data_IF_596901029775
#
_entry.id   IF_596901029775
#
_cell.length_a   1.000
_cell.length_b   1.000
_cell.length_c   1.000
_cell.angle_alpha   90.00
_cell.angle_beta   90.00
_cell.angle_gamma   90.00
#
_symmetry.space_group_name_H-M   'P 1'
#
loop_
_entity.id
_entity.type
_entity.pdbx_description
1 polymer ?
#
# COMPACT_ATOMS: atom_id res chain seq x y z
N UNK A 1 -22.47 -11.21 -0.59
CA UNK A 1 -22.20 -10.47 0.19
C UNK A 1 -22.61 -8.98 -0.11
N UNK A 2 -22.57 -7.87 1.17
CA UNK A 2 -23.24 -6.85 1.19
C UNK A 2 -23.64 -6.29 0.14
N UNK A 3 -22.88 -5.87 -0.95
CA UNK A 3 -22.65 -4.81 -1.76
C UNK A 3 -22.19 -5.81 -2.96
N UNK A 4 -22.64 -6.74 -3.46
CA UNK A 4 -22.78 -7.77 -5.11
C UNK A 4 -23.59 -6.90 -5.72
N UNK A 5 -24.42 -6.39 -5.59
CA UNK A 5 -24.83 -5.41 -6.76
C UNK A 5 -23.79 -4.39 -7.84
N UNK A 6 -22.59 -4.12 -6.87
CA UNK A 6 -21.69 -3.18 -7.58
C UNK A 6 -21.23 -3.88 -8.58
N UNK A 7 -20.84 -5.09 -8.98
CA UNK A 7 -20.64 -5.76 -9.85
C UNK A 7 -21.39 -5.66 -11.24
N UNK A 8 -22.69 -4.96 -11.41
CA UNK A 8 -23.63 -5.02 -12.14
C UNK A 8 -23.43 -3.22 -12.85
N UNK A 9 -22.85 -2.85 -11.42
CA UNK A 9 -22.48 -0.92 -11.98
C UNK A 9 -21.49 -0.47 -12.60
N UNK A 10 -20.78 -0.12 -13.55
CA UNK A 10 -20.11 0.74 -14.25
C UNK A 10 -19.43 1.34 -13.21
N UNK A 11 -18.19 1.26 -12.92
CA UNK A 11 -16.97 1.91 -12.10
C UNK A 11 -17.29 3.61 -12.62
N UNK A 12 -17.57 4.02 -13.96
CA UNK A 12 -17.87 5.37 -14.63
C UNK A 12 -19.02 6.15 -13.48
N UNK A 13 -20.09 5.38 -12.46
CA UNK A 13 -20.93 6.03 -11.57
C UNK A 13 -19.89 6.09 -10.48
N UNK A 14 -18.65 5.85 -10.17
CA UNK A 14 -18.19 5.97 -8.73
C UNK A 14 -17.77 7.58 -9.03
N UNK A 15 -17.48 7.98 -8.17
CA UNK A 15 -16.84 9.99 -8.09
C UNK A 15 -15.25 10.05 -7.38
N UNK A 16 -14.86 10.64 -7.23
CA UNK A 16 -13.54 11.21 -6.54
C UNK A 16 -12.68 9.81 -6.16
N UNK A 17 -12.23 9.92 -5.23
CA UNK A 17 -11.09 8.59 -4.64
C UNK A 17 -11.57 6.99 -4.67
N UNK A 18 -12.96 7.53 -4.86
CA UNK A 18 -13.32 5.70 -5.18
C UNK A 18 -13.12 5.26 -6.29
N UNK A 19 -13.65 6.39 -7.01
CA UNK A 19 -13.53 5.46 -8.61
C UNK A 19 -12.23 5.22 -9.08
N UNK A 20 -10.80 6.20 -8.55
CA UNK A 20 -9.83 6.20 -8.77
C UNK A 20 -9.10 4.80 -8.48
N UNK A 21 -9.64 4.61 -7.00
CA UNK A 21 -9.30 3.20 -6.07
C UNK A 21 -9.85 2.17 -7.02
N UNK A 22 -11.35 2.10 -7.56
CA UNK A 22 -12.00 1.11 -8.06
C UNK A 22 -11.05 0.92 -9.44
N UNK A 23 -11.00 1.61 -10.00
CA UNK A 23 -9.96 1.96 -11.61
C UNK A 23 -8.66 1.30 -11.24
N UNK A 24 -7.91 1.72 -10.53
CA UNK A 24 -6.29 0.92 -10.15
C UNK A 24 -7.05 -0.70 -9.41
N UNK A 25 -7.76 -1.10 -8.70
CA UNK A 25 -7.71 -2.02 -8.33
C UNK A 25 -8.37 -3.18 -8.65
N UNK A 26 -9.60 -2.73 -9.75
CA UNK A 26 -10.38 -3.74 -10.09
C UNK A 26 -11.77 -3.68 -9.18
N UNK A 27 -13.44 -3.46 -9.61
CA UNK A 27 -14.55 -4.22 -8.99
C UNK A 27 -14.43 -5.15 -7.70
N UNK A 28 -13.96 -6.22 -7.78
CA UNK A 28 -14.06 -7.31 -7.30
C UNK A 28 -13.37 -7.25 -6.06
N UNK A 29 -11.84 -6.37 -6.22
CA UNK A 29 -10.82 -5.79 -4.90
C UNK A 29 -11.87 -5.12 -4.22
N UNK A 30 -11.87 -3.89 -5.06
CA UNK A 30 -12.97 -2.86 -4.35
C UNK A 30 -13.67 -2.66 -3.54
N UNK A 31 -14.94 -4.23 -3.95
CA UNK A 31 -16.07 -4.60 -3.09
C UNK A 31 -15.34 -4.93 -1.55
N UNK A 32 -14.44 -5.65 -1.94
CA UNK A 32 -13.45 -6.80 -0.83
C UNK A 32 -13.04 -5.40 0.20
N UNK A 33 -12.50 -4.61 -0.06
CA UNK A 33 -12.20 -3.03 0.43
C UNK A 33 -13.21 -2.59 1.34
N UNK A 34 -14.05 -1.94 0.32
CA UNK A 34 -15.33 -1.36 0.70
C UNK A 34 -16.08 -2.22 1.85
N UNK A 35 -16.02 -3.67 1.73
CA UNK A 35 -17.06 -4.02 2.96
C UNK A 35 -16.07 -4.06 4.05
N UNK A 36 -14.54 -4.30 4.11
CA UNK A 36 -13.80 -4.56 4.72
C UNK A 36 -13.93 -3.25 5.88
N UNK A 37 -13.59 -1.93 5.00
CA UNK A 37 -13.32 -0.98 5.92
C UNK A 37 -14.96 0.42 5.73
N UNK A 38 -15.46 -0.29 5.67
CA UNK A 38 -17.01 0.51 5.28
C UNK A 38 -17.60 1.57 6.34
N UNK A 39 -16.38 1.23 7.62
CA UNK A 39 -17.05 1.99 9.15
C UNK A 39 -15.54 2.72 9.17
N UNK A 40 -15.19 2.93 8.30
CA UNK A 40 -13.65 3.53 8.79
C UNK A 40 -13.18 4.45 7.82
N UNK A 41 -12.65 5.73 8.02
CA UNK A 41 -11.96 6.57 6.98
C UNK A 41 -10.30 5.81 6.90
N UNK A 42 -9.71 5.90 5.74
CA UNK A 42 -9.05 5.24 5.31
C UNK A 42 -8.04 6.21 4.65
N UNK A 43 -6.54 5.95 5.81
CA UNK A 43 -5.67 7.20 5.77
C UNK A 43 -4.59 6.73 5.01
N UNK A 44 -3.78 6.87 3.69
CA UNK A 44 -2.71 6.26 3.65
C UNK A 44 -1.22 7.18 4.08
N UNK A 45 -1.19 6.70 5.55
CA UNK A 45 0.28 7.46 5.58
C UNK A 45 1.54 6.67 5.12
N UNK A 46 2.46 7.54 4.54
CA UNK A 46 4.08 7.50 4.36
C UNK A 46 4.70 6.58 5.63
N UNK A 47 4.72 6.62 6.53
CA UNK A 47 5.02 6.43 8.06
C UNK A 47 4.67 4.46 7.91
N UNK A 48 3.66 4.56 7.65
CA UNK A 48 3.48 3.22 7.53
C UNK A 48 4.24 2.30 6.69
N UNK A 49 4.38 2.60 5.00
CA UNK A 49 5.12 2.18 4.27
C UNK A 49 7.39 2.50 4.82
N UNK A 50 7.58 3.28 5.81
CA UNK A 50 8.60 3.67 6.11
C UNK A 50 8.71 2.45 7.29
N UNK A 51 7.49 1.53 7.87
CA UNK A 51 7.62 0.84 8.81
C UNK A 51 7.85 -0.92 7.99
N UNK A 52 7.32 -0.93 6.98
CA UNK A 52 7.36 -1.92 6.27
C UNK A 52 8.70 -1.76 5.77
N UNK A 53 8.93 -0.86 4.80
CA UNK A 53 10.29 -0.97 4.21
C UNK A 53 11.68 -1.28 5.57
N UNK A 54 11.66 -0.53 7.02
CA UNK A 54 12.50 -1.21 7.93
C UNK A 54 12.33 -2.28 7.75
N UNK A 55 11.33 -2.86 8.08
CA UNK A 55 10.98 -4.66 8.58
C UNK A 55 11.52 -5.16 7.47
N UNK A 56 11.39 -5.17 6.27
CA UNK A 56 11.90 -5.56 4.56
C UNK A 56 13.59 -5.99 5.13
N UNK A 57 14.35 -4.49 4.89
CA UNK A 57 15.64 -4.05 5.51
C UNK A 57 15.97 -4.88 5.98
N UNK A 58 15.81 -5.15 7.34
CA UNK A 58 16.20 -6.15 8.74
C UNK A 58 15.95 -7.37 8.47
N UNK A 59 15.07 -8.00 7.72
CA UNK A 59 14.98 -9.41 7.29
C UNK A 59 15.82 -9.91 6.18
N UNK A 60 16.55 -8.92 5.71
CA UNK A 60 17.65 -9.68 4.14
C UNK A 60 19.13 -8.33 4.66
N UNK A 61 19.91 -9.12 5.88
CA UNK A 61 20.99 -8.38 6.28
C UNK A 61 22.02 -8.01 5.27
N UNK A 62 22.11 -9.17 5.00
CA UNK A 62 23.19 -9.81 3.79
C UNK A 62 22.99 -9.43 2.18
N UNK A 63 21.82 -8.63 1.79
CA UNK A 63 21.40 -8.35 0.82
C UNK A 63 22.44 -6.88 0.77
N UNK A 64 22.70 -6.30 -0.61
CA UNK A 64 23.75 -5.62 -0.90
C UNK A 64 22.73 -4.14 -0.77
N UNK A 65 23.08 -2.93 -0.05
CA UNK A 65 22.53 -1.80 0.38
C UNK A 65 22.26 -1.02 -1.19
N UNK A 66 22.75 -1.04 -2.48
CA UNK A 66 22.53 -0.48 -3.17
C UNK A 66 21.08 -1.28 -3.94
N UNK A 67 21.04 -2.86 -3.62
CA UNK A 67 19.84 -3.42 -4.18
C UNK A 67 19.11 -3.04 -3.67
N UNK A 68 18.92 -3.22 -2.33
CA UNK A 68 18.13 -2.75 -1.66
C UNK A 68 17.22 -1.32 -2.04
N UNK A 69 18.09 -0.59 -1.58
CA UNK A 69 18.06 0.59 -2.66
C UNK A 69 16.83 1.02 -3.34
N UNK A 70 17.40 0.04 -4.12
CA UNK A 70 17.03 0.55 -5.51
C UNK A 70 15.49 -0.05 -6.06
N UNK A 71 15.03 -1.61 -5.24
CA UNK A 71 13.84 -2.26 -5.19
C UNK A 71 12.53 -1.47 -3.83
N UNK A 72 13.20 -1.03 -2.88
CA UNK A 72 12.18 -0.20 -2.30
C UNK A 72 11.92 1.00 -2.73
N UNK A 73 13.26 1.80 -3.73
CA UNK A 73 13.00 3.48 -4.47
C UNK A 73 12.94 4.31 -2.85
N UNK A 74 14.30 3.98 -2.43
CA UNK A 74 14.83 4.74 -1.52
C UNK A 74 16.38 5.14 -1.60
N UNK A 75 16.51 5.88 -0.86
CA UNK A 75 18.46 6.07 -0.61
C UNK A 75 19.32 4.89 0.28
N UNK A 76 20.44 5.03 -0.45
CA UNK A 76 21.05 3.80 0.34
C UNK A 76 21.77 4.47 1.74
N UNK A 77 21.43 5.92 1.83
CA UNK A 77 21.40 6.31 3.21
C UNK A 77 20.70 5.78 4.00
N UNK A 78 19.50 5.96 3.67
CA UNK A 78 17.92 5.22 4.40
C UNK A 78 18.01 3.79 4.58
N UNK A 79 18.48 3.20 3.77
CA UNK A 79 18.81 1.79 4.10
C UNK A 79 19.69 1.36 5.09
N UNK A 80 21.01 2.41 5.45
CA UNK A 80 22.04 2.17 6.17
C UNK A 80 21.21 2.32 7.69
N UNK A 81 19.96 3.44 7.26
CA UNK A 81 20.05 4.11 8.40
C UNK A 81 18.73 2.74 9.69
N UNK A 82 17.91 2.32 8.20
CA UNK A 82 17.06 1.45 8.86
C UNK A 82 17.71 -0.11 9.73
N UNK A 83 18.91 -0.47 9.32
CA UNK A 83 19.64 -1.65 9.53
C UNK A 83 20.01 -1.40 11.07
N UNK A 84 20.52 -0.07 11.11
CA UNK A 84 21.29 0.15 12.33
C UNK A 84 20.15 1.10 13.50
N UNK A 85 19.15 0.72 13.16
CA UNK A 85 18.03 1.30 14.35
C UNK A 85 17.90 2.58 14.33
N UNK A 86 18.64 3.55 13.62
CA UNK A 86 18.29 5.17 13.72
C UNK A 86 17.27 5.67 13.77
N UNK A 87 16.72 6.30 14.00
CA UNK A 87 15.19 6.97 13.97
C UNK A 87 15.32 8.09 13.47
#
# INVERSE_FOLDING_TARGET
MQYDWLREVDIKHLTGDMREVAEITGMEKFILLFHAFNKSELYFSENQLENAAAAYVKRHPDTDHKVLARKLGISVRKVKKLLNGER
#
